data_IF_409780601803
#
_entry.id   IF_409780601803
#
_cell.length_a   1.000
_cell.length_b   1.000
_cell.length_c   1.000
_cell.angle_alpha   90.00
_cell.angle_beta   90.00
_cell.angle_gamma   90.00
#
_symmetry.space_group_name_H-M   'P 1'
#
loop_
_entity.id
_entity.type
_entity.pdbx_description
1 polymer ?
#
# COMPACT_ATOMS: atom_id res chain seq x y z
N UNK A 1 -27.08 20.07 23.61
CA UNK A 1 -27.64 20.44 22.46
C UNK A 1 -28.00 18.96 21.94
N UNK A 2 -29.01 18.44 21.61
CA UNK A 2 -29.21 17.23 21.31
C UNK A 2 -29.17 17.43 19.45
N UNK A 3 -28.23 16.46 18.74
CA UNK A 3 -28.66 16.78 17.01
C UNK A 3 -29.64 16.38 16.40
N UNK A 4 -30.07 16.69 15.40
CA UNK A 4 -30.97 16.32 14.71
C UNK A 4 -31.54 14.87 14.34
N UNK A 5 -30.26 14.15 13.99
CA UNK A 5 -30.61 12.82 14.01
C UNK A 5 -30.92 11.99 14.63
N UNK A 6 -30.79 12.67 16.64
CA UNK A 6 -31.48 11.52 17.71
C UNK A 6 -33.18 11.45 17.40
N UNK A 7 -33.75 12.68 16.49
CA UNK A 7 -34.88 12.79 16.58
C UNK A 7 -35.79 12.15 15.43
N UNK A 8 -35.11 11.51 14.46
CA UNK A 8 -35.26 10.81 13.21
C UNK A 8 -35.36 9.45 13.55
N UNK A 9 -34.40 8.48 14.28
CA UNK A 9 -34.09 7.36 14.70
C UNK A 9 -35.63 7.07 15.63
N UNK A 10 -35.75 7.94 16.46
CA UNK A 10 -37.12 8.18 17.30
C UNK A 10 -38.40 7.75 16.73
N UNK A 11 -38.85 7.84 15.20
CA UNK A 11 -39.53 8.34 14.64
C UNK A 11 -39.84 7.28 13.96
N UNK A 12 -39.36 5.66 13.78
CA UNK A 12 -39.92 4.59 13.09
C UNK A 12 -39.78 3.53 14.14
N UNK A 13 -40.29 3.63 15.49
CA UNK A 13 -40.57 2.46 16.05
C UNK A 13 -41.40 3.11 17.44
N UNK A 14 -42.01 1.77 17.81
CA UNK A 14 -43.22 2.78 18.38
C UNK A 14 -44.47 3.70 17.74
N UNK A 15 -45.48 3.53 17.55
CA UNK A 15 -46.66 2.09 18.63
C UNK A 15 -47.15 1.26 17.82
N UNK A 16 -47.62 0.27 18.20
CA UNK A 16 -48.86 -0.27 18.04
C UNK A 16 -49.85 0.06 18.72
N UNK A 17 -51.34 0.08 18.92
CA UNK A 17 -52.70 -0.81 18.99
C UNK A 17 -53.99 -0.50 18.25
N UNK A 18 -54.48 -0.99 17.98
CA UNK A 18 -56.28 -0.79 18.16
C UNK A 18 -56.63 0.03 17.14
N UNK A 19 -57.89 0.78 16.81
CA UNK A 19 -58.73 -0.43 16.62
C UNK A 19 -59.72 -0.17 15.05
N UNK A 20 -61.17 0.02 14.65
CA UNK A 20 -62.10 -0.37 15.38
C UNK A 20 -62.56 -1.51 13.52
N UNK A 21 -63.81 -0.88 13.22
CA UNK A 21 -65.04 -1.81 12.37
C UNK A 21 -65.57 -0.85 11.35
N UNK A 22 -65.24 -2.24 10.04
CA UNK A 22 -66.18 -1.95 8.98
C UNK A 22 -67.52 -0.72 8.48
N UNK A 23 -67.71 -1.48 7.10
CA UNK A 23 -68.13 -2.99 6.99
C UNK A 23 -68.56 -3.10 4.69
N UNK A 24 -68.64 -3.92 4.55
CA UNK A 24 -68.94 -4.56 3.51
C UNK A 24 -69.23 -4.08 2.02
N UNK A 25 -68.80 -4.38 0.90
CA UNK A 25 -69.80 -5.37 -0.04
C UNK A 25 -67.98 -5.46 -1.06
N UNK A 26 -67.90 -6.02 -1.88
CA UNK A 26 -69.19 -7.38 -2.85
C UNK A 26 -68.46 -8.70 -2.20
N UNK A 27 -69.36 -9.32 -3.49
CA UNK A 27 -69.09 -11.13 -3.07
C UNK A 27 -69.66 -12.00 -4.41
N UNK A 28 -69.00 -12.25 -4.62
CA UNK A 28 -68.86 -13.74 -5.45
C UNK A 28 -67.87 -14.68 -5.96
N UNK A 29 -67.88 -16.19 -4.93
CA UNK A 29 -68.55 -17.12 -5.59
C UNK A 29 -67.90 -17.76 -6.70
N UNK A 30 -67.12 -18.81 -6.87
CA UNK A 30 -66.68 -20.50 -5.83
C UNK A 30 -67.67 -21.30 -6.59
N UNK A 31 -67.00 -22.37 -6.96
CA UNK A 31 -65.97 -23.39 -5.96
C UNK A 31 -65.15 -24.71 -7.09
N UNK A 32 -64.84 -25.18 -6.28
CA UNK A 32 -63.54 -26.64 -6.17
C UNK A 32 -63.27 -26.62 -7.24
N UNK A 33 -61.84 -27.76 -7.56
CA UNK A 33 -61.80 -29.06 -6.66
C UNK A 33 -60.81 -29.13 -6.02
N UNK A 34 -60.27 -30.01 -5.47
CA UNK A 34 -58.84 -31.06 -4.66
C UNK A 34 -58.55 -32.04 -5.83
N UNK A 35 -57.63 -32.38 -6.25
CA UNK A 35 -56.11 -32.93 -5.14
C UNK A 35 -54.97 -32.79 -5.61
N UNK A 36 -53.66 -33.27 -4.89
CA UNK A 36 -53.07 -34.05 -3.29
C UNK A 36 -51.53 -33.34 -3.11
N UNK A 37 -51.03 -33.87 -2.35
CA UNK A 37 -49.73 -33.70 -1.89
C UNK A 37 -48.83 -34.09 -2.92
N UNK A 38 -47.86 -32.78 -2.54
CA UNK A 38 -46.41 -33.26 -2.68
C UNK A 38 -44.82 -31.96 -1.62
N UNK A 39 -44.59 -33.17 -0.78
CA UNK A 39 -43.55 -32.43 0.36
C UNK A 39 -42.44 -32.64 -0.53
N UNK A 40 -41.72 -31.77 -0.86
CA UNK A 40 -40.32 -31.64 -0.71
C UNK A 40 -39.87 -30.20 -0.80
N UNK A 41 -38.50 -29.96 -0.68
CA UNK A 41 -38.02 -28.29 -0.72
C UNK A 41 -38.62 -27.31 -0.12
N UNK A 42 -38.54 -27.37 1.59
CA UNK A 42 -38.15 -25.90 2.33
C UNK A 42 -37.71 -25.14 1.76
N UNK A 43 -37.56 -24.24 0.55
CA UNK A 43 -36.91 -23.16 0.64
C UNK A 43 -36.05 -22.52 1.25
N UNK A 44 -35.12 -22.83 1.63
CA UNK A 44 -34.17 -21.70 2.29
C UNK A 44 -34.02 -20.57 1.54
N UNK A 45 -34.51 -19.44 1.48
CA UNK A 45 -34.24 -18.04 1.01
C UNK A 45 -32.68 -18.06 1.28
N UNK A 46 -32.43 -18.17 0.41
CA UNK A 46 -29.81 -18.25 0.78
C UNK A 46 -30.12 -16.40 0.18
N UNK A 47 -30.02 -15.60 1.29
CA UNK A 47 -30.13 -14.63 1.25
C UNK A 47 -28.92 -13.66 0.10
N UNK A 48 -29.27 -14.00 -0.84
CA UNK A 48 -29.16 -13.15 -1.96
C UNK A 48 -27.70 -11.60 -1.82
N UNK A 49 -28.21 -11.16 -1.10
CA UNK A 49 -27.36 -9.92 -0.77
C UNK A 49 -26.00 -10.24 -0.25
N UNK A 50 -26.29 -11.25 0.77
CA UNK A 50 -24.91 -11.81 1.02
C UNK A 50 -23.63 -12.26 0.24
N UNK A 51 -24.29 -12.25 -0.83
CA UNK A 51 -23.35 -13.15 -2.22
C UNK A 51 -22.62 -12.09 -2.43
N UNK A 52 -22.84 -10.61 -2.77
CA UNK A 52 -22.67 -9.76 -3.33
C UNK A 52 -21.54 -9.22 -2.33
N UNK A 53 -21.03 -9.17 -1.35
CA UNK A 53 -20.14 -8.61 -0.15
C UNK A 53 -19.01 -9.44 -0.59
N UNK A 54 -17.82 -8.50 -0.42
CA UNK A 54 -16.31 -8.95 -0.67
C UNK A 54 -16.45 -9.76 0.77
N UNK A 55 -15.24 -10.54 0.51
CA UNK A 55 -14.78 -11.30 1.98
C UNK A 55 -14.09 -10.39 2.80
N UNK A 56 -14.85 -10.54 4.29
CA UNK A 56 -13.76 -9.61 5.26
C UNK A 56 -12.65 -9.65 5.11
N UNK A 57 -11.85 -10.69 5.18
CA UNK A 57 -10.37 -11.00 4.98
C UNK A 57 -9.60 -10.34 3.54
N UNK A 58 -10.15 -10.40 2.30
CA UNK A 58 -9.91 -9.82 1.21
C UNK A 58 -10.06 -8.36 1.56
N UNK A 59 -11.10 -7.62 1.85
CA UNK A 59 -11.61 -6.40 2.42
C UNK A 59 -10.26 -5.76 3.41
N UNK A 60 -9.88 -6.67 4.44
CA UNK A 60 -8.58 -6.44 5.23
C UNK A 60 -7.18 -5.80 4.43
N UNK A 61 -6.97 -7.37 3.91
CA UNK A 61 -6.12 -7.05 2.92
C UNK A 61 -6.01 -5.66 1.78
N UNK A 62 -6.78 -5.54 1.47
CA UNK A 62 -7.09 -4.47 0.41
C UNK A 62 -7.07 -3.12 0.97
N UNK A 63 -7.64 -2.74 1.90
CA UNK A 63 -7.60 -1.71 2.86
C UNK A 63 -6.43 -1.33 3.29
N UNK A 64 -5.25 -2.42 4.16
CA UNK A 64 -4.23 -2.17 4.21
C UNK A 64 -3.44 -1.96 3.23
N UNK A 65 -3.47 -2.34 2.22
CA UNK A 65 -2.21 -2.09 0.86
C UNK A 65 -2.97 -0.43 0.53
N UNK A 66 -3.86 -0.47 0.58
CA UNK A 66 -4.88 1.19 -0.01
C UNK A 66 -4.41 2.07 1.09
N UNK A 67 -3.84 1.67 2.26
CA UNK A 67 -3.32 2.36 3.68
C UNK A 67 -1.83 2.30 3.69
N UNK A 68 -1.42 1.38 3.41
CA UNK A 68 0.55 1.91 3.70
C UNK A 68 1.23 1.47 2.17
N UNK A 69 0.59 1.19 1.10
CA UNK A 69 1.06 0.87 0.00
C UNK A 69 1.94 -0.90 -0.17
N UNK A 70 1.89 -1.35 1.11
CA UNK A 70 3.05 -2.92 1.61
C UNK A 70 2.60 -3.58 2.72
N UNK A 71 3.06 -4.69 2.43
CA UNK A 71 2.48 -5.80 3.22
C UNK A 71 3.40 -6.70 3.59
N UNK A 72 4.25 -6.81 4.86
CA UNK A 72 5.25 -8.17 5.20
C UNK A 72 5.09 -9.02 6.30
N UNK A 73 5.67 -10.25 5.79
CA UNK A 73 5.65 -11.59 6.61
C UNK A 73 6.05 -11.03 7.91
N UNK A 74 7.00 -10.47 8.02
CA UNK A 74 7.39 -10.41 9.82
C UNK A 74 6.34 -9.41 10.14
N UNK A 75 5.96 -8.28 9.69
CA UNK A 75 5.21 -7.64 10.54
C UNK A 75 3.67 -8.15 10.96
N UNK A 76 2.92 -8.92 9.77
CA UNK A 76 1.89 -9.21 9.50
C UNK A 76 1.71 -10.63 8.99
N UNK A 77 1.64 -11.75 9.85
CA UNK A 77 1.71 -12.90 8.76
C UNK A 77 0.60 -13.50 8.13
N UNK A 78 -0.71 -13.07 9.21
CA UNK A 78 -2.06 -13.25 8.68
C UNK A 78 -2.74 -12.59 7.36
N UNK A 79 -2.21 -11.48 7.42
CA UNK A 79 -2.61 -10.67 6.42
C UNK A 79 -1.47 -10.86 4.60
N UNK A 80 -0.57 -11.22 5.07
CA UNK A 80 0.18 -11.58 3.89
C UNK A 80 -0.06 -12.94 3.58
N UNK A 81 -0.47 -13.90 4.11
CA UNK A 81 -0.53 -15.39 3.87
C UNK A 81 -1.93 -15.01 3.39
N UNK A 82 -2.72 -13.98 3.19
CA UNK A 82 -4.28 -14.12 2.98
C UNK A 82 -4.14 -13.33 1.45
N UNK A 83 -3.17 -12.61 1.33
CA UNK A 83 -2.73 -11.85 0.48
C UNK A 83 -2.29 -12.97 -0.86
N UNK A 84 -1.70 -13.90 -0.92
CA UNK A 84 -0.93 -14.75 -1.31
C UNK A 84 -2.49 -15.62 -1.54
N UNK A 85 -3.12 -16.04 -0.76
CA UNK A 85 -4.29 -16.89 -1.38
C UNK A 85 -5.66 -16.37 -1.95
N UNK A 86 -5.65 -14.93 -1.91
CA UNK A 86 -6.07 -14.32 -2.72
C UNK A 86 -6.13 -13.22 -3.46
N UNK A 87 -4.77 -13.52 -3.86
CA UNK A 87 -3.89 -12.90 -5.51
C UNK A 87 -4.81 -12.54 -5.91
N UNK A 88 -5.61 -13.10 -7.18
CA UNK A 88 -6.08 -12.95 -8.24
C UNK A 88 -7.21 -12.23 -7.75
N UNK A 89 -8.33 -12.35 -7.14
CA UNK A 89 -9.48 -11.81 -6.50
C UNK A 89 -8.88 -10.20 -5.72
N UNK A 90 -7.64 -10.30 -4.86
CA UNK A 90 -7.56 -9.08 -4.83
C UNK A 90 -6.61 -7.85 -5.88
N UNK A 91 -6.30 -9.00 -7.08
CA UNK A 91 -6.33 -7.94 -8.40
C UNK A 91 -7.35 -7.41 -9.00
N UNK A 92 -8.60 -8.52 -9.00
CA UNK A 92 -9.53 -7.94 -9.88
C UNK A 92 -10.69 -7.15 -8.77
N UNK A 93 -10.18 -6.65 -7.33
CA UNK A 93 -10.76 -5.99 -6.59
C UNK A 93 -9.71 -4.41 -6.80
N UNK A 94 -8.58 -4.25 -7.30
CA UNK A 94 -7.72 -3.02 -7.66
C UNK A 94 -8.10 -3.06 -8.46
N UNK A 95 -8.42 -3.59 -9.73
CA UNK A 95 -8.69 -3.66 -10.96
C UNK A 95 -9.18 -2.18 -11.46
N UNK A 96 -10.47 -1.69 -10.77
CA UNK A 96 -11.09 -0.58 -11.41
C UNK A 96 -10.44 0.87 -10.48
N UNK A 97 -9.61 0.22 -9.92
CA UNK A 97 -8.68 1.40 -9.25
C UNK A 97 -7.25 2.22 -10.68
N UNK A 98 -7.02 1.02 -11.55
CA UNK A 98 -5.92 1.30 -12.00
C UNK A 98 -4.91 0.39 -11.17
N UNK A 99 -4.76 -0.10 -10.05
CA UNK A 99 -3.81 -0.62 -9.29
C UNK A 99 -3.65 -2.23 -9.35
N UNK A 100 -2.72 -2.76 -8.93
CA UNK A 100 -2.94 -4.27 -8.74
C UNK A 100 -1.44 -4.41 -7.40
N UNK A 101 -1.83 -5.48 -6.75
CA UNK A 101 -0.74 -6.68 -5.93
C UNK A 101 0.11 -7.12 -6.28
N UNK A 102 1.27 -7.00 -5.98
CA UNK A 102 2.63 -7.75 -6.74
C UNK A 102 3.15 -8.34 -4.84
N UNK A 103 3.66 -9.80 -5.65
CA UNK A 103 4.30 -10.60 -4.12
C UNK A 103 6.08 -10.75 -4.93
N UNK A 104 6.36 -10.62 -3.31
CA UNK A 104 8.11 -11.37 -3.59
C UNK A 104 8.21 -12.02 -2.54
N UNK A 105 7.78 -13.28 -2.79
CA UNK A 105 7.38 -14.53 -1.96
C UNK A 105 8.96 -15.27 -1.39
N UNK A 106 9.69 -14.55 -1.90
CA UNK A 106 11.46 -14.89 -1.37
C UNK A 106 11.59 -13.92 -0.40
N UNK A 107 10.76 -12.53 -0.34
CA UNK A 107 11.46 -11.77 0.48
C UNK A 107 10.11 -11.62 1.57
N UNK A 108 8.83 -11.84 1.71
CA UNK A 108 8.20 -12.22 2.55
C UNK A 108 7.19 -10.92 2.06
N UNK A 109 6.85 -10.23 0.78
CA UNK A 109 6.63 -8.41 0.49
C UNK A 109 5.36 -8.79 -0.62
N UNK A 110 4.45 -8.14 -0.18
CA UNK A 110 3.00 -7.91 -0.91
C UNK A 110 3.19 -6.55 -0.69
N UNK A 111 3.08 -5.48 -2.29
CA UNK A 111 3.11 -4.41 -2.63
C UNK A 111 1.86 -4.17 -3.62
N UNK A 112 1.67 -2.76 -3.39
CA UNK A 112 0.37 -2.14 -4.38
C UNK A 112 1.83 -1.31 -5.68
N UNK A 113 1.13 -1.43 -6.78
CA UNK A 113 1.81 -1.09 -8.03
C UNK A 113 0.69 -0.32 -8.63
N UNK A 114 1.01 0.33 -9.35
CA UNK A 114 0.20 1.04 -10.64
C UNK A 114 0.32 0.10 -11.42
N UNK A 115 -1.07 -0.56 -12.16
CA UNK A 115 -1.38 -1.18 -13.52
C UNK A 115 -0.48 -0.55 -14.37
N UNK A 116 0.35 -0.86 -15.15
CA UNK A 116 0.43 -0.37 -16.87
C UNK A 116 -0.62 -0.30 -17.82
N UNK A 117 -1.18 0.63 -18.30
CA UNK A 117 -2.51 0.65 -19.31
C UNK A 117 -2.02 0.08 -20.43
N UNK A 118 -3.37 -0.13 -20.80
CA UNK A 118 -3.61 -1.15 -22.42
C UNK A 118 -3.24 0.09 -23.39
N UNK A 119 -2.54 1.02 -23.44
CA UNK A 119 -2.19 2.23 -24.28
C UNK A 119 -0.98 1.90 -23.86
N UNK A 120 -0.07 1.99 -25.91
CA UNK A 120 1.22 2.22 -25.65
C UNK A 120 1.49 3.98 -26.15
N UNK A 121 0.88 4.72 -25.73
CA UNK A 121 1.07 6.10 -25.71
C UNK A 121 2.26 6.41 -24.39
N UNK A 122 2.91 6.67 -24.64
CA UNK A 122 4.06 7.54 -23.73
C UNK A 122 3.50 8.35 -22.84
N UNK A 123 3.28 8.01 -21.78
CA UNK A 123 2.39 8.82 -20.08
C UNK A 123 3.37 9.86 -19.65
N UNK A 124 3.39 10.53 -20.48
CA UNK A 124 4.51 11.76 -20.15
C UNK A 124 4.73 12.31 -18.51
N UNK A 125 2.76 12.72 -18.13
CA UNK A 125 2.21 12.76 -17.26
C UNK A 125 2.25 10.99 -16.19
N UNK A 126 3.01 10.99 -15.91
CA UNK A 126 3.27 9.46 -15.00
C UNK A 126 2.90 10.43 -13.53
N UNK A 127 1.49 10.30 -13.38
CA UNK A 127 0.53 10.50 -11.98
C UNK A 127 -0.79 9.88 -12.20
N UNK A 128 -0.87 9.36 -11.66
CA UNK A 128 -1.59 8.03 -11.43
C UNK A 128 -3.08 8.61 -10.53
N UNK A 129 -4.19 9.06 -10.66
CA UNK A 129 -4.50 9.66 -9.73
C UNK A 129 -4.99 10.01 -8.31
N UNK A 130 -4.63 8.65 -7.93
CA UNK A 130 -4.64 7.79 -6.27
C UNK A 130 -3.46 7.70 -6.24
N UNK A 131 -2.28 7.97 -6.56
CA UNK A 131 -0.90 7.62 -6.36
C UNK A 131 0.41 8.92 -6.51
N UNK A 132 0.16 9.59 -5.25
CA UNK A 132 1.92 10.55 -5.39
C UNK A 132 2.84 10.23 -4.98
N UNK A 133 3.22 10.88 -6.41
CA UNK A 133 4.90 10.99 -6.43
C UNK A 133 5.70 11.21 -5.49
N UNK A 134 5.69 10.41 -4.41
CA UNK A 134 6.73 10.53 -3.39
C UNK A 134 8.49 10.98 -3.49
N UNK A 135 8.62 12.38 -3.88
CA UNK A 135 9.87 12.69 -4.39
C UNK A 135 11.29 12.19 -3.96
N UNK A 136 12.56 11.77 -3.96
CA UNK A 136 13.52 11.52 -2.97
C UNK A 136 14.18 12.99 -3.62
N UNK A 137 14.96 13.80 -2.58
CA UNK A 137 16.54 14.63 -2.62
C UNK A 137 17.55 13.78 -3.20
N UNK A 138 18.35 14.43 -3.53
CA UNK A 138 19.76 13.53 -3.70
C UNK A 138 20.64 13.03 -2.99
N UNK A 139 19.96 13.61 -1.41
CA UNK A 139 21.00 12.54 -0.25
C UNK A 139 20.02 11.93 0.40
N UNK A 140 18.33 11.49 -0.03
CA UNK A 140 18.15 10.47 0.42
C UNK A 140 17.88 9.58 -0.65
N UNK A 141 18.31 10.11 -2.06
CA UNK A 141 18.56 8.92 -2.81
C UNK A 141 19.85 8.42 -2.73
N UNK A 142 21.14 8.85 -2.49
CA UNK A 142 22.25 8.35 -2.35
C UNK A 142 22.21 7.42 -1.04
N UNK A 143 21.44 7.90 0.06
CA UNK A 143 21.44 7.22 1.25
C UNK A 143 20.67 6.08 1.14
N UNK A 144 19.52 6.02 -0.13
CA UNK A 144 19.05 4.97 -0.42
C UNK A 144 20.34 3.81 -1.21
N UNK A 145 20.68 4.93 -2.15
CA UNK A 145 21.84 3.46 -2.66
C UNK A 145 22.47 2.83 -1.85
N UNK A 146 22.97 3.69 -0.52
CA UNK A 146 24.17 3.03 0.10
C UNK A 146 23.57 1.59 0.56
N UNK A 147 21.94 2.07 1.30
CA UNK A 147 21.46 1.55 2.16
C UNK A 147 21.29 0.12 1.51
N UNK A 148 20.78 0.03 -0.25
CA UNK A 148 20.68 -1.21 -1.33
C UNK A 148 21.97 -2.22 -1.12
N UNK A 149 23.34 -1.62 -1.31
CA UNK A 149 24.34 -1.71 -1.31
C UNK A 149 24.30 -2.92 0.03
N UNK A 150 24.32 -1.63 1.27
CA UNK A 150 24.42 -2.96 2.35
C UNK A 150 23.27 -4.20 2.63
N UNK A 151 21.84 -4.02 1.95
CA UNK A 151 20.83 -4.84 1.91
C UNK A 151 21.46 -5.96 1.19
N UNK A 152 21.97 -5.74 -0.11
CA UNK A 152 22.58 -6.48 -0.91
C UNK A 152 23.64 -7.51 -0.60
N UNK A 153 24.79 -6.93 0.57
CA UNK A 153 25.87 -7.56 0.91
C UNK A 153 25.44 -8.52 2.12
N UNK A 154 24.05 -8.30 2.79
CA UNK A 154 23.32 -9.45 3.84
C UNK A 154 22.48 -10.11 2.90
N UNK A 155 22.03 -9.95 1.97
CA UNK A 155 21.37 -11.07 0.95
C UNK A 155 22.51 -12.02 0.37
N UNK A 156 23.77 -11.74 0.24
CA UNK A 156 24.88 -12.59 0.10
C UNK A 156 25.60 -13.55 1.34
N UNK A 157 25.61 -12.74 2.35
CA UNK A 157 25.99 -13.66 3.71
C UNK A 157 25.04 -14.62 4.17
N UNK A 158 23.41 -13.69 4.50
CA UNK A 158 22.60 -14.56 5.35
C UNK A 158 21.83 -15.56 4.27
N UNK A 159 21.75 -15.20 2.84
CA UNK A 159 20.70 -15.95 1.76
C UNK A 159 19.59 -14.64 1.57
N UNK A 160 19.24 -15.01 0.32
CA UNK A 160 18.10 -13.65 0.17
C UNK A 160 17.04 -14.52 0.98
N UNK A 161 16.22 -13.15 1.33
CA UNK A 161 15.04 -13.65 2.38
C UNK A 161 15.12 -13.72 3.81
N UNK A 162 16.65 -14.19 4.28
CA UNK A 162 17.01 -13.93 5.37
C UNK A 162 16.54 -12.54 6.59
N UNK A 163 16.68 -12.66 7.86
CA UNK A 163 15.97 -11.86 8.28
C UNK A 163 16.94 -10.13 8.55
N UNK A 164 15.72 -9.68 8.62
CA UNK A 164 15.45 -7.84 8.82
C UNK A 164 17.09 -7.01 8.74
N UNK A 165 17.89 -7.20 7.96
CA UNK A 165 19.08 -6.32 7.41
C UNK A 165 19.55 -5.24 8.53
N UNK A 166 20.11 -5.55 9.67
CA UNK A 166 19.96 -4.24 10.44
C UNK A 166 22.04 -3.07 9.83
N UNK A 167 21.67 -2.12 9.99
CA UNK A 167 22.93 -1.55 9.92
C UNK A 167 22.73 -0.41 11.25
N UNK A 168 24.01 -0.03 11.27
CA UNK A 168 24.24 1.30 12.33
C UNK A 168 24.46 2.51 12.06
N UNK A 169 23.58 3.65 12.42
CA UNK A 169 24.00 4.98 12.00
C UNK A 169 25.54 5.62 11.75
N UNK A 170 25.97 4.81 12.43
CA UNK A 170 27.49 5.56 12.75
C UNK A 170 28.19 4.53 11.94
N UNK A 171 27.70 3.61 11.05
CA UNK A 171 28.66 3.06 9.87
C UNK A 171 27.82 3.77 8.41
N UNK A 172 27.02 4.68 8.44
CA UNK A 172 26.81 5.20 7.27
C UNK A 172 27.31 6.59 7.39
N UNK A 173 27.67 7.14 8.19
CA UNK A 173 28.20 8.24 8.34
C UNK A 173 29.72 8.41 7.55
N UNK A 174 30.56 7.85 7.52
CA UNK A 174 31.59 7.63 6.72
C UNK A 174 31.16 7.57 4.70
N UNK A 175 30.61 6.19 4.86
CA UNK A 175 29.98 6.20 3.44
C UNK A 175 29.36 7.45 2.87
N UNK A 176 28.44 8.57 3.70
CA UNK A 176 27.90 9.38 3.31
C UNK A 176 28.83 10.68 2.84
N UNK A 177 30.25 10.68 3.63
CA UNK A 177 31.07 11.99 3.47
C UNK A 177 32.09 10.89 2.56
N UNK A 178 31.94 10.53 2.12
CA UNK A 178 32.55 10.30 0.46
C UNK A 178 32.38 10.99 -0.50
N UNK A 179 30.93 10.95 -0.40
CA UNK A 179 30.21 11.78 -1.82
C UNK A 179 29.45 12.51 -1.60
N UNK A 180 29.26 13.49 -0.29
CA UNK A 180 28.82 14.46 0.33
C UNK A 180 30.16 15.59 1.09
N UNK A 181 31.60 15.17 0.52
CA UNK A 181 32.86 16.12 1.54
C UNK A 181 32.51 15.58 3.36
N UNK A 182 33.39 16.04 3.77
CA UNK A 182 33.47 16.31 5.53
C UNK A 182 32.79 17.77 5.59
N UNK A 183 31.53 17.35 6.24
CA UNK A 183 30.75 18.56 7.30
C UNK A 183 31.81 18.26 8.60
N UNK A 184 32.40 19.55 8.73
CA UNK A 184 33.11 19.57 10.07
C UNK A 184 32.74 19.94 11.75
N UNK A 185 31.75 18.88 11.43
CA UNK A 185 31.16 18.76 13.16
C UNK A 185 30.27 17.36 12.60
N UNK A 186 30.93 16.23 12.98
CA UNK A 186 30.39 14.83 13.52
C UNK A 186 28.78 14.71 13.72
N UNK A 187 28.97 15.54 14.77
CA UNK A 187 27.77 15.51 15.61
C UNK A 187 26.60 16.16 14.88
N UNK A 188 26.70 17.37 14.22
CA UNK A 188 25.51 17.91 13.16
C UNK A 188 25.40 16.70 11.76
N UNK A 189 26.11 16.06 11.55
CA UNK A 189 26.06 14.96 10.10
C UNK A 189 25.04 13.53 10.83
N UNK A 190 25.52 13.29 12.18
CA UNK A 190 24.75 12.18 12.79
C UNK A 190 23.18 12.65 12.78
N UNK A 191 22.99 13.76 13.27
CA UNK A 191 22.03 14.51 13.51
C UNK A 191 21.41 14.88 12.08
N UNK A 192 21.61 14.88 10.99
CA UNK A 192 21.07 14.87 9.89
C UNK A 192 20.61 13.70 9.00
N UNK A 193 21.36 13.02 9.22
CA UNK A 193 21.42 11.44 8.84
C UNK A 193 20.29 10.50 9.32
N UNK A 194 20.17 11.21 10.72
CA UNK A 194 19.18 10.65 11.70
C UNK A 194 17.67 11.08 11.57
N UNK A 195 17.80 12.61 10.75
CA UNK A 195 16.60 13.12 9.86
C UNK A 195 16.08 12.59 8.47
N UNK A 196 17.55 12.37 7.78
CA UNK A 196 17.21 11.65 6.17
C UNK A 196 16.42 9.91 6.52
N UNK A 197 17.04 9.28 7.42
CA UNK A 197 16.73 8.04 7.94
C UNK A 197 15.05 7.88 8.48
N UNK A 198 14.19 9.43 9.17
CA UNK A 198 13.00 9.33 9.27
C UNK A 198 12.23 9.58 8.55
N UNK A 199 12.53 10.31 7.60
CA UNK A 199 12.19 10.29 6.43
C UNK A 199 12.04 9.15 5.53
N UNK A 200 12.82 8.42 5.18
CA UNK A 200 12.84 7.11 4.28
C UNK A 200 11.94 5.91 5.22
N UNK A 201 11.99 6.08 6.63
CA UNK A 201 10.76 5.53 6.94
C UNK A 201 9.29 5.96 6.72
N UNK A 202 9.23 7.19 6.58
CA UNK A 202 8.17 7.51 5.33
C UNK A 202 7.92 7.64 4.44
N UNK A 203 9.30 7.11 3.38
CA UNK A 203 8.82 6.02 2.50
C UNK A 203 8.97 4.90 3.02
N UNK A 204 9.11 3.93 4.07
CA UNK A 204 8.38 2.75 4.10
C UNK A 204 9.82 1.69 3.94
N UNK A 205 10.77 2.43 3.58
CA UNK A 205 11.84 1.62 3.43
C UNK A 205 13.38 1.16 4.36
N UNK A 206 12.39 1.82 5.73
CA UNK A 206 13.67 1.56 6.33
C UNK A 206 12.68 1.84 7.66
N UNK A 207 12.95 1.22 9.22
CA UNK A 207 12.59 0.78 10.40
C UNK A 207 12.56 2.17 11.24
N UNK A 208 12.15 2.14 12.53
CA UNK A 208 12.72 3.51 13.62
C UNK A 208 14.00 2.55 13.65
N UNK A 209 15.00 3.65 14.20
CA UNK A 209 15.73 3.15 15.08
C UNK A 209 15.56 2.45 16.07
N UNK A 210 16.46 1.55 16.54
CA UNK A 210 16.92 1.16 17.93
C UNK A 210 17.29 1.34 19.04
N UNK A 211 17.68 0.56 20.16
CA UNK A 211 18.16 1.30 21.55
C UNK A 211 19.24 1.42 21.11
N UNK A 212 20.20 0.80 20.41
CA UNK A 212 21.67 1.10 20.19
C UNK A 212 22.27 2.11 18.71
N UNK A 213 20.66 2.89 18.19
CA UNK A 213 21.06 3.15 16.80
C UNK A 213 21.15 2.17 15.20
N UNK A 214 20.46 1.42 15.79
CA UNK A 214 20.32 0.28 14.31
C UNK A 214 19.51 0.76 13.83
N UNK A 215 19.75 0.49 12.30
CA UNK A 215 18.10 1.01 11.66
C UNK A 215 17.91 -0.62 11.03
N UNK A 216 17.01 -1.11 10.77
CA UNK A 216 16.41 -2.31 10.04
C UNK A 216 16.28 -1.77 8.48
N UNK A 217 16.78 -2.45 7.43
CA UNK A 217 16.46 -2.27 6.02
C UNK A 217 15.59 -3.57 5.49
N UNK A 218 14.58 -2.51 4.88
CA UNK A 218 13.16 -2.86 4.88
C UNK A 218 13.11 -4.17 3.40
N UNK A 219 12.56 -5.24 3.19
CA UNK A 219 12.48 -5.28 1.60
C UNK A 219 12.32 -4.91 0.26
N UNK A 220 11.44 -3.97 0.72
CA UNK A 220 10.81 -3.04 -0.40
C UNK A 220 12.25 -2.06 -1.20
N UNK A 221 13.14 -2.08 -0.35
CA UNK A 221 14.24 -1.18 -0.79
C UNK A 221 14.53 -2.19 -2.15
N UNK A 222 14.09 -3.53 -2.49
CA UNK A 222 14.83 -4.69 -3.46
C UNK A 222 14.17 -4.23 -4.74
N UNK A 223 12.66 -3.29 -4.73
CA UNK A 223 12.30 -3.15 -5.94
C UNK A 223 12.81 -1.59 -5.97
N UNK A 224 12.37 -0.68 -5.13
CA UNK A 224 12.65 0.72 -5.58
C UNK A 224 14.26 0.75 -5.73
N UNK A 225 14.78 0.65 -5.57
CA UNK A 225 16.09 0.46 -5.95
C UNK A 225 16.46 -0.94 -6.98
N UNK A 226 15.66 -0.80 -8.23
CA UNK A 226 16.22 -1.85 -9.00
C UNK A 226 17.30 -1.42 -9.77
N UNK A 227 18.07 -2.10 -10.41
CA UNK A 227 19.15 -1.77 -11.21
C UNK A 227 18.94 -0.67 -12.48
N UNK A 228 17.42 -1.18 -13.05
CA UNK A 228 17.09 -0.03 -14.12
C UNK A 228 16.93 1.45 -13.36
N UNK A 229 16.26 1.28 -11.72
CA UNK A 229 16.05 2.77 -11.44
C UNK A 229 17.62 3.33 -11.58
N UNK A 230 18.69 2.72 -11.10
CA UNK A 230 19.72 3.06 -10.63
C UNK A 230 20.18 3.68 -11.67
N UNK A 231 19.97 3.03 -12.76
CA UNK A 231 21.22 3.11 -14.41
C UNK A 231 20.17 4.26 -14.73
N UNK A 232 19.01 4.56 -14.83
CA UNK A 232 18.15 5.97 -15.63
C UNK A 232 18.45 6.99 -14.85
N UNK A 233 18.75 7.04 -12.88
CA UNK A 233 19.56 7.98 -12.36
C UNK A 233 20.34 8.06 -12.50
N UNK A 234 21.76 7.11 -12.78
CA UNK A 234 22.93 7.42 -13.42
C UNK A 234 22.97 8.40 -14.47
N UNK A 235 22.29 7.86 -15.38
CA UNK A 235 22.20 8.50 -16.59
C UNK A 235 21.99 9.91 -16.56
N UNK A 236 20.00 10.61 -15.63
CA UNK A 236 20.37 11.71 -15.02
C UNK A 236 21.23 12.84 -14.33
N UNK A 237 22.19 11.90 -13.61
CA UNK A 237 22.86 12.78 -12.81
C UNK A 237 24.17 12.90 -13.80
N UNK A 238 24.54 12.16 -14.50
CA UNK A 238 25.08 12.44 -15.80
C UNK A 238 25.12 14.47 -16.88
N UNK A 239 23.95 13.28 -17.02
CA UNK A 239 23.17 14.64 -17.98
C UNK A 239 23.30 16.10 -16.98
N UNK A 240 22.95 16.10 -15.80
CA UNK A 240 23.15 17.25 -15.37
C UNK A 240 24.40 17.98 -15.19
N UNK A 241 25.46 16.96 -14.62
CA UNK A 241 26.61 17.44 -14.80
C UNK A 241 27.48 17.84 -16.01
N UNK A 242 26.78 17.30 -17.26
CA UNK A 242 27.17 18.01 -18.21
C UNK A 242 26.24 19.22 -18.93
N UNK A 243 25.72 19.47 -18.43
CA UNK A 243 24.94 20.94 -18.38
C UNK A 243 25.12 21.74 -17.25
N UNK A 244 25.25 21.57 -16.00
CA UNK A 244 25.97 22.70 -15.31
C UNK A 244 27.76 23.04 -15.96
N UNK A 245 28.07 22.41 -16.88
CA UNK A 245 29.53 22.34 -17.30
C UNK A 245 29.37 23.03 -18.45
N UNK A 246 28.25 23.33 -19.19
CA UNK A 246 28.20 23.94 -20.21
C UNK A 246 27.73 25.49 -19.87
N UNK A 247 26.32 25.52 -18.87
CA UNK A 247 26.38 26.91 -18.29
C UNK A 247 27.74 27.75 -17.92
N UNK A 248 28.39 27.07 -17.09
CA UNK A 248 29.51 27.66 -16.43
C UNK A 248 30.57 28.21 -17.44
N UNK A 249 30.84 27.41 -18.88
CA UNK A 249 31.17 27.94 -19.81
C UNK A 249 30.98 29.45 -21.07
N UNK A 250 30.12 29.99 -20.52
CA UNK A 250 29.32 30.99 -21.77
C UNK A 250 29.62 32.09 -20.90
N UNK A 251 29.87 32.68 -19.75
CA UNK A 251 30.17 33.85 -18.90
C UNK A 251 31.51 34.29 -19.02
N UNK A 252 32.36 33.57 -20.00
CA UNK A 252 33.96 33.34 -20.27
C UNK A 252 34.76 34.66 -21.06
N UNK A 253 34.16 35.36 -21.73
CA UNK A 253 35.03 35.53 -22.80
C UNK A 253 35.10 37.72 -22.47
#
# INVERSE_FOLDING_TARGET
MAGVFDRIVKQQGVDETSEEESPNQFQEQTPHAQESEAVDAAGEEINTEATARTDIKLREVAQELLRMGLLEETQRPHLYRAALIAMERLNATLEPLDLCARADEIRGLVFLAVRPGDTDEPQEDWSHPLVRKQRLNLEQTLLVAILRQYFIAHEQDAGTGAGDAMVAVDELIPQMQVYLGESGSEARERTRLLQLLDQLKGHGLVSAPDSHERVAIRPMIAHLANPENLTALLYELKARVTVDRSDNGEDGE
#
